data_IF_263692418361
#
_entry.id   IF_263692418361
#
_cell.length_a   1.000
_cell.length_b   1.000
_cell.length_c   1.000
_cell.angle_alpha   90.00
_cell.angle_beta   90.00
_cell.angle_gamma   90.00
#
_symmetry.space_group_name_H-M   'P 1'
#
loop_
_entity.id
_entity.type
_entity.pdbx_description
1 polymer ?
#
# COMPACT_ATOMS: atom_id res chain seq x y z
N UNK A 1 4.44 35.93 -41.55
CA UNK A 1 3.11 34.76 -41.81
C UNK A 1 3.52 34.28 -43.31
N UNK A 2 4.43 34.51 -43.81
CA UNK A 2 4.79 33.37 -45.47
C UNK A 2 5.84 32.90 -44.72
N UNK A 3 6.72 32.39 -43.63
CA UNK A 3 7.87 31.50 -43.12
C UNK A 3 6.64 30.31 -42.78
N UNK A 4 6.39 30.62 -41.81
CA UNK A 4 5.45 29.07 -41.23
C UNK A 4 4.76 28.97 -42.86
N UNK A 5 4.25 29.18 -43.48
CA UNK A 5 3.27 28.72 -45.02
C UNK A 5 4.32 27.74 -45.78
N UNK A 6 5.74 28.24 -45.83
CA UNK A 6 6.82 27.95 -46.87
C UNK A 6 7.28 26.26 -46.22
N UNK A 7 7.17 26.69 -44.67
CA UNK A 7 8.03 25.26 -43.87
C UNK A 7 7.03 24.58 -43.97
N UNK A 8 5.51 24.60 -43.79
CA UNK A 8 4.60 23.78 -43.69
C UNK A 8 4.26 22.74 -45.15
N UNK A 9 4.30 23.79 -46.29
CA UNK A 9 4.69 22.92 -47.56
C UNK A 9 5.56 22.27 -47.91
N UNK A 10 6.97 22.71 -47.01
CA UNK A 10 8.44 21.93 -46.99
C UNK A 10 8.25 20.30 -46.91
N UNK A 11 7.46 20.07 -45.45
CA UNK A 11 6.82 19.05 -44.60
C UNK A 11 6.41 17.98 -45.46
N UNK A 12 5.19 18.60 -46.11
CA UNK A 12 4.20 17.84 -46.59
C UNK A 12 4.55 17.41 -48.23
N UNK A 13 5.73 17.98 -48.69
CA UNK A 13 6.20 17.67 -49.86
C UNK A 13 7.24 16.57 -50.08
N UNK A 14 7.35 16.24 -48.56
CA UNK A 14 8.69 14.89 -48.35
C UNK A 14 8.15 14.63 -46.96
N UNK A 15 6.98 13.70 -47.17
CA UNK A 15 6.08 13.50 -46.23
C UNK A 15 6.90 11.99 -45.38
N UNK A 16 7.41 11.23 -45.94
CA UNK A 16 8.02 9.88 -45.50
C UNK A 16 9.65 10.28 -44.63
N UNK A 17 10.08 11.34 -44.92
CA UNK A 17 11.57 11.73 -44.44
C UNK A 17 10.82 12.71 -42.69
N UNK A 18 10.19 13.10 -43.03
CA UNK A 18 9.51 14.07 -42.10
C UNK A 18 8.78 13.25 -40.80
N UNK A 19 7.95 12.32 -41.36
CA UNK A 19 6.90 11.57 -40.95
C UNK A 19 7.86 10.50 -39.76
N UNK A 20 9.21 10.56 -40.12
CA UNK A 20 10.39 9.45 -39.54
C UNK A 20 10.72 10.28 -38.42
N UNK A 21 11.64 11.24 -38.52
CA UNK A 21 12.17 12.10 -37.39
C UNK A 21 10.22 12.32 -36.52
N UNK A 22 9.81 13.04 -37.25
CA UNK A 22 8.74 13.18 -35.91
C UNK A 22 8.14 12.30 -34.79
N UNK A 23 7.98 10.84 -35.74
CA UNK A 23 7.65 9.69 -34.92
C UNK A 23 8.63 9.50 -33.78
N UNK A 24 9.94 9.25 -34.38
CA UNK A 24 10.91 9.15 -33.40
C UNK A 24 11.19 10.07 -32.02
N UNK A 25 10.60 11.45 -32.40
CA UNK A 25 10.71 12.17 -31.28
C UNK A 25 9.08 12.23 -31.09
N UNK A 26 8.65 12.03 -31.25
CA UNK A 26 6.70 11.61 -30.30
C UNK A 26 6.66 10.37 -29.49
N UNK A 27 7.67 9.06 -30.33
CA UNK A 27 7.40 8.12 -29.40
C UNK A 27 8.91 8.39 -28.11
N UNK A 28 9.57 9.32 -28.41
CA UNK A 28 10.50 9.71 -27.46
C UNK A 28 10.08 10.57 -26.13
N UNK A 29 9.01 11.47 -26.65
CA UNK A 29 8.66 12.66 -25.94
C UNK A 29 7.73 11.74 -24.96
N UNK A 30 6.87 10.75 -25.37
CA UNK A 30 5.40 9.76 -24.88
C UNK A 30 6.78 9.06 -23.90
N UNK A 31 7.49 8.53 -24.41
CA UNK A 31 8.38 7.62 -23.26
C UNK A 31 8.62 8.35 -21.92
N UNK A 32 8.93 9.38 -21.89
CA UNK A 32 10.12 10.41 -21.03
C UNK A 32 8.40 10.60 -20.15
N UNK A 33 7.00 10.93 -20.76
CA UNK A 33 5.94 11.73 -20.05
C UNK A 33 5.21 10.44 -19.38
N UNK A 34 5.42 8.90 -20.31
CA UNK A 34 4.79 8.28 -19.43
C UNK A 34 5.50 7.55 -18.25
N UNK A 35 6.82 7.12 -18.41
CA UNK A 35 7.83 7.27 -17.04
C UNK A 35 7.32 8.06 -15.98
N UNK A 36 7.55 9.51 -16.57
CA UNK A 36 7.66 10.67 -15.34
C UNK A 36 6.25 10.29 -14.79
N UNK A 37 4.82 9.97 -15.47
CA UNK A 37 3.55 9.59 -14.54
C UNK A 37 3.67 8.77 -14.37
N UNK A 38 4.34 7.50 -14.21
CA UNK A 38 4.51 6.24 -13.54
C UNK A 38 5.14 6.61 -11.86
N UNK A 39 6.43 7.43 -12.45
CA UNK A 39 7.13 7.79 -10.99
C UNK A 39 6.13 8.30 -9.84
N UNK A 40 5.37 9.00 -10.76
CA UNK A 40 4.24 9.89 -9.78
C UNK A 40 3.39 8.88 -8.93
N UNK A 41 2.91 8.11 -9.89
CA UNK A 41 2.34 7.26 -9.48
C UNK A 41 2.32 6.47 -8.45
N UNK A 42 3.50 5.81 -8.47
CA UNK A 42 4.37 4.98 -7.78
C UNK A 42 4.34 5.63 -6.46
N UNK A 43 5.18 6.68 -6.76
CA UNK A 43 5.21 7.58 -5.41
C UNK A 43 4.20 7.39 -4.40
N UNK A 44 2.66 7.62 -4.94
CA UNK A 44 1.76 8.13 -4.53
C UNK A 44 0.90 6.62 -3.49
N UNK A 45 1.30 5.90 -4.53
CA UNK A 45 1.02 4.33 -4.63
C UNK A 45 1.59 3.70 -3.23
N UNK A 46 2.65 4.34 -3.09
CA UNK A 46 3.38 3.64 -1.90
C UNK A 46 3.13 4.55 -0.44
N UNK A 47 2.88 5.60 -1.03
CA UNK A 47 2.49 6.53 0.26
C UNK A 47 0.98 6.28 0.83
N UNK A 48 0.55 5.93 -0.15
CA UNK A 48 -1.21 5.00 -0.06
C UNK A 48 -0.89 4.03 1.23
N UNK A 49 -0.24 3.09 0.56
CA UNK A 49 0.06 1.75 0.68
C UNK A 49 0.70 1.40 1.88
N UNK A 50 1.70 2.52 2.39
CA UNK A 50 2.14 2.58 3.04
C UNK A 50 1.29 2.60 4.79
N UNK A 51 0.41 3.37 4.42
CA UNK A 51 -0.58 4.36 5.56
C UNK A 51 -1.56 3.20 5.60
N UNK A 52 -2.43 2.96 4.51
CA UNK A 52 -3.38 1.64 4.50
C UNK A 52 -2.67 0.41 5.27
N UNK A 53 -1.31 0.05 4.78
CA UNK A 53 -0.87 -1.22 5.70
C UNK A 53 -0.51 -1.25 6.97
N UNK A 54 -0.08 0.00 7.34
CA UNK A 54 0.59 0.21 8.91
C UNK A 54 -0.40 0.67 9.88
N UNK A 55 -0.52 2.12 9.23
CA UNK A 55 -1.33 3.05 9.91
C UNK A 55 -0.65 4.09 10.44
N UNK A 56 -0.99 5.59 10.19
CA UNK A 56 0.15 6.61 11.01
C UNK A 56 0.49 6.18 12.27
N UNK A 57 -0.09 5.47 13.52
CA UNK A 57 0.63 5.53 14.89
C UNK A 57 0.32 3.79 15.08
N UNK A 58 1.40 3.55 15.21
CA UNK A 58 2.02 1.71 15.80
C UNK A 58 2.42 2.04 16.90
N UNK A 59 1.48 0.98 18.01
CA UNK A 59 2.27 0.72 19.31
C UNK A 59 2.59 -0.68 19.63
N UNK A 60 4.02 -0.69 19.78
CA UNK A 60 4.44 -2.08 20.07
C UNK A 60 5.00 -2.47 22.22
N UNK A 61 5.02 -3.30 22.31
CA UNK A 61 5.38 -3.63 23.80
C UNK A 61 7.26 -2.84 23.67
N UNK A 62 7.39 -2.36 24.77
CA UNK A 62 8.63 -1.68 24.85
C UNK A 62 10.12 -3.11 25.34
N UNK A 63 10.53 -2.78 23.76
CA UNK A 63 12.02 -4.42 24.01
C UNK A 63 11.65 -5.25 22.04
N UNK A 64 10.29 -5.01 21.57
CA UNK A 64 10.09 -5.33 20.60
C UNK A 64 10.83 -5.34 19.73
N UNK A 65 11.79 -4.47 19.01
CA UNK A 65 12.48 -3.84 17.80
C UNK A 65 13.93 -4.82 18.57
N UNK A 66 13.92 -5.20 19.38
CA UNK A 66 15.65 -5.58 20.48
C UNK A 66 15.62 -6.85 20.14
N UNK A 67 14.12 -7.54 20.35
CA UNK A 67 13.79 -9.08 20.65
C UNK A 67 13.01 -9.59 20.03
N UNK A 68 11.45 -9.07 20.02
CA UNK A 68 10.28 -9.32 19.52
C UNK A 68 10.36 -9.96 17.88
N UNK A 69 11.60 -9.25 17.08
CA UNK A 69 11.33 -9.73 15.26
C UNK A 69 11.91 -11.11 15.79
N UNK A 70 12.92 -11.75 15.91
CA UNK A 70 12.21 -13.17 16.10
C UNK A 70 11.70 -14.13 16.85
N UNK A 71 10.98 -13.41 17.31
CA UNK A 71 9.49 -14.43 18.37
C UNK A 71 7.95 -13.47 18.04
N UNK A 72 7.80 -12.91 17.17
CA UNK A 72 6.82 -12.25 17.67
C UNK A 72 5.36 -12.30 18.30
N UNK A 73 5.42 -13.89 17.78
CA UNK A 73 3.98 -14.56 18.58
C UNK A 73 4.38 -14.24 20.18
N UNK A 74 5.43 -14.11 20.73
CA UNK A 74 6.15 -13.96 22.54
C UNK A 74 5.88 -12.43 22.79
N UNK A 75 5.48 -11.60 21.65
CA UNK A 75 6.14 -10.12 22.24
C UNK A 75 4.32 -9.67 21.99
N UNK A 76 3.43 -10.33 21.73
CA UNK A 76 2.12 -9.61 21.98
C UNK A 76 1.95 -8.80 22.99
N UNK A 77 0.67 -7.69 23.02
CA UNK A 77 0.13 -6.81 23.69
C UNK A 77 -0.58 -7.59 24.26
N UNK A 78 -1.04 -8.25 25.44
CA UNK A 78 -1.81 -9.17 26.17
C UNK A 78 -3.05 -8.52 26.18
N UNK A 79 -3.11 -7.26 26.86
CA UNK A 79 -3.90 -6.63 27.71
C UNK A 79 -4.36 -5.32 26.28
N UNK A 80 -4.57 -5.62 25.50
CA UNK A 80 -4.74 -5.15 23.77
C UNK A 80 -5.74 -4.34 23.68
N UNK A 81 -6.98 -4.42 24.34
CA UNK A 81 -8.24 -4.38 24.64
C UNK A 81 -8.23 -2.84 25.50
N UNK A 82 -7.99 -2.95 26.34
CA UNK A 82 -7.28 -1.82 27.18
C UNK A 82 -6.53 -0.69 26.39
N UNK A 83 -5.62 -1.24 25.85
CA UNK A 83 -5.47 0.12 25.02
C UNK A 83 -5.82 0.60 23.90
N UNK A 84 -6.31 -0.57 23.36
CA UNK A 84 -7.29 0.52 22.46
C UNK A 84 -8.12 1.06 22.41
N UNK A 85 -8.98 0.62 24.22
CA UNK A 85 -9.83 1.68 24.17
C UNK A 85 -9.45 2.55 24.54
N UNK A 86 -8.08 2.91 25.71
CA UNK A 86 -7.43 3.89 26.13
C UNK A 86 -7.17 4.96 24.63
N UNK A 87 -6.57 4.49 23.58
CA UNK A 87 -5.82 5.35 22.83
C UNK A 87 -7.68 5.75 21.71
N UNK A 88 -8.75 5.08 21.83
CA UNK A 88 -10.10 5.28 21.13
C UNK A 88 -10.92 6.62 22.55
N UNK A 89 -10.68 6.36 23.51
CA UNK A 89 -10.98 7.40 24.53
C UNK A 89 -10.19 8.24 24.65
N UNK A 90 -8.92 8.55 24.29
CA UNK A 90 -7.99 9.59 24.45
C UNK A 90 -8.73 11.07 23.44
N UNK A 91 -8.98 12.38 24.51
CA UNK A 91 -9.76 13.53 23.60
C UNK A 91 -8.49 13.62 22.59
N UNK A 92 -7.17 13.85 22.64
CA UNK A 92 -6.83 14.01 21.64
C UNK A 92 -6.81 13.30 20.32
N UNK A 93 -6.70 12.02 20.73
CA UNK A 93 -6.02 10.56 19.54
C UNK A 93 -7.38 10.72 18.91
N UNK A 94 -8.49 10.62 19.37
CA UNK A 94 -10.16 10.46 19.29
C UNK A 94 -10.42 11.21 18.43
N UNK A 95 -9.72 12.75 18.23
CA UNK A 95 -10.30 13.29 16.67
C UNK A 95 -9.65 13.34 15.85
N UNK A 96 -8.11 12.40 15.94
CA UNK A 96 -7.42 12.51 14.48
C UNK A 96 -7.54 10.67 14.40
N UNK A 97 -7.92 10.05 14.66
CA UNK A 97 -7.70 8.40 15.07
C UNK A 97 -9.61 7.73 14.15
N UNK A 98 -9.24 7.81 12.95
CA UNK A 98 -10.27 7.12 11.99
C UNK A 98 -11.16 5.52 12.52
N UNK A 99 -9.87 4.96 13.27
CA UNK A 99 -9.92 3.03 12.89
C UNK A 99 -8.49 2.79 13.87
N UNK A 100 -8.99 2.09 15.03
CA UNK A 100 -8.16 1.34 15.65
C UNK A 100 -8.52 0.19 15.33
N UNK A 101 -7.37 -0.69 14.85
CA UNK A 101 -7.32 -2.50 14.71
C UNK A 101 -6.32 -2.89 15.05
N UNK A 102 -6.52 -3.93 15.75
CA UNK A 102 -5.41 -4.98 15.99
C UNK A 102 -4.87 -5.59 14.65
N UNK A 103 -3.43 -6.09 14.82
CA UNK A 103 -2.73 -6.57 13.49
C UNK A 103 -1.98 -8.05 14.55
N UNK A 104 -2.03 -9.12 14.22
CA UNK A 104 -0.65 -9.96 14.78
C UNK A 104 0.47 -10.21 13.55
N UNK A 105 1.00 -10.53 14.07
CA UNK A 105 2.01 -11.25 12.56
C UNK A 105 2.62 -12.83 13.55
N UNK A 106 2.37 -13.83 12.99
CA UNK A 106 3.28 -15.07 13.19
C UNK A 106 3.82 -15.53 11.81
N UNK A 107 5.38 -16.57 12.29
CA UNK A 107 6.21 -16.81 11.68
C UNK A 107 6.61 -18.07 12.31
N UNK A 108 6.91 -19.19 11.50
CA UNK A 108 7.36 -20.46 11.99
C UNK A 108 7.43 -21.02 10.79
N UNK A 109 8.07 -22.67 10.87
CA UNK A 109 8.72 -23.79 10.31
C UNK A 109 7.27 -24.58 10.17
N UNK A 110 6.76 -24.42 9.07
CA UNK A 110 5.55 -25.85 8.74
C UNK A 110 6.21 -27.12 8.34
N UNK A 111 6.31 -28.01 9.16
CA UNK A 111 7.35 -29.63 8.56
C UNK A 111 6.08 -30.42 7.89
N UNK A 112 6.15 -30.94 6.67
CA UNK A 112 5.24 -32.16 6.30
C UNK A 112 6.31 -33.41 6.53
N UNK A 113 6.12 -34.03 7.63
CA UNK A 113 6.89 -35.48 8.20
C UNK A 113 6.86 -36.65 7.00
N UNK A 114 5.80 -36.59 5.91
CA UNK A 114 5.84 -37.64 5.29
C UNK A 114 6.59 -37.52 3.97
N UNK A 115 6.82 -36.12 3.57
CA UNK A 115 7.94 -35.59 2.41
C UNK A 115 9.15 -35.35 3.33
N UNK A 116 9.56 -35.41 4.27
CA UNK A 116 10.82 -35.01 4.54
C UNK A 116 11.11 -33.22 4.23
N UNK A 117 9.81 -32.12 4.03
CA UNK A 117 9.73 -31.13 3.40
C UNK A 117 9.60 -30.52 4.47
N UNK A 118 10.19 -28.91 5.24
CA UNK A 118 10.35 -28.10 6.09
C UNK A 118 10.50 -26.40 4.95
N UNK A 119 8.70 -26.04 5.46
CA UNK A 119 8.91 -24.47 4.58
C UNK A 119 8.99 -23.30 5.95
N UNK A 120 9.29 -22.07 5.49
CA UNK A 120 8.89 -20.99 6.27
C UNK A 120 7.63 -20.59 6.12
N UNK A 121 7.10 -20.67 7.24
CA UNK A 121 5.43 -19.74 6.83
C UNK A 121 5.52 -18.54 7.83
N UNK A 122 4.64 -17.23 7.15
CA UNK A 122 4.58 -16.27 7.76
C UNK A 122 2.93 -15.78 7.29
N UNK A 123 2.29 -15.73 8.33
CA UNK A 123 0.97 -15.50 8.91
C UNK A 123 0.39 -14.05 9.05
N UNK A 124 -0.35 -13.20 9.03
CA UNK A 124 -0.90 -12.11 9.28
C UNK A 124 -2.15 -12.08 9.74
N UNK A 125 -2.40 -11.61 11.19
CA UNK A 125 -4.18 -11.49 11.30
C UNK A 125 -4.25 -10.36 11.59
N UNK A 126 -5.77 -10.02 11.35
CA UNK A 126 -6.33 -8.26 11.03
C UNK A 126 -7.57 -8.63 11.28
N UNK A 127 -8.94 -7.68 11.96
CA UNK A 127 -10.11 -7.47 11.64
C UNK A 127 -10.27 -7.01 10.42
N UNK A 128 -10.92 -8.06 9.68
CA UNK A 128 -11.74 -7.51 8.28
C UNK A 128 -12.37 -6.04 8.30
N UNK A 129 -13.33 -5.87 9.12
CA UNK A 129 -14.17 -5.20 9.05
C UNK A 129 -13.34 -3.37 9.40
N UNK A 130 -12.23 -3.67 10.41
CA UNK A 130 -11.44 -2.74 10.32
C UNK A 130 -10.13 -2.41 9.08
N UNK A 131 -10.22 -3.16 9.24
CA UNK A 131 -8.98 -3.12 7.64
C UNK A 131 -9.77 -2.63 6.13
N UNK A 132 -10.88 -3.00 6.32
CA UNK A 132 -11.73 -2.33 4.87
C UNK A 132 -11.82 -0.67 5.11
N UNK A 133 -11.92 -0.54 6.53
CA UNK A 133 -12.24 0.89 6.96
C UNK A 133 -10.75 1.35 6.17
N UNK A 134 -9.56 0.70 6.68
CA UNK A 134 -8.37 1.17 6.59
C UNK A 134 -8.49 1.50 5.03
N UNK A 135 -8.22 0.54 3.98
CA UNK A 135 -8.32 0.51 2.69
C UNK A 135 -9.00 1.94 1.69
N UNK A 136 -10.08 2.27 2.48
CA UNK A 136 -10.72 3.34 1.84
C UNK A 136 -10.31 4.81 2.53
N UNK A 137 -8.84 4.80 3.36
CA UNK A 137 -8.32 6.30 2.90
C UNK A 137 -6.96 6.61 2.14
N UNK A 138 -7.46 7.28 1.33
CA UNK A 138 -7.00 7.84 0.07
C UNK A 138 -6.87 9.32 -0.07
N UNK A 139 -5.93 9.97 0.60
CA UNK A 139 -5.40 11.09 0.75
C UNK A 139 -5.04 12.00 -0.82
N UNK A 140 -4.53 11.14 -1.53
CA UNK A 140 -4.08 11.63 -2.64
C UNK A 140 -4.75 11.00 -3.81
N UNK A 141 -6.52 11.08 -3.92
CA UNK A 141 -6.85 10.46 -4.92
C UNK A 141 -6.59 9.04 -5.85
N UNK A 142 -5.39 8.65 -5.11
CA UNK A 142 -4.71 7.19 -5.78
C UNK A 142 -6.15 6.25 -6.13
N UNK A 143 -6.02 5.92 -7.40
CA UNK A 143 -7.25 4.48 -7.86
C UNK A 143 -6.38 3.39 -6.73
N UNK A 144 -6.91 3.40 -5.87
CA UNK A 144 -6.01 2.17 -4.83
C UNK A 144 -7.76 1.59 -4.55
N UNK A 145 -8.16 1.13 -5.74
CA UNK A 145 -9.23 0.07 -5.66
C UNK A 145 -9.21 -1.33 -4.72
N UNK A 146 -9.00 -1.31 -3.68
CA UNK A 146 -9.35 -2.21 -2.31
C UNK A 146 -10.12 -3.18 -3.18
N UNK A 147 -10.18 -4.22 -3.84
CA UNK A 147 -11.25 -5.91 -4.09
C UNK A 147 -12.51 -5.38 -4.93
N UNK A 148 -12.84 -3.88 -5.38
CA UNK A 148 -14.09 -3.38 -6.61
C UNK A 148 -14.02 -4.73 -7.37
N UNK A 149 -12.62 -5.00 -8.12
CA UNK A 149 -12.50 -5.87 -9.03
C UNK A 149 -12.20 -7.13 -8.99
N UNK A 150 -11.62 -7.38 -7.85
CA UNK A 150 -11.02 -8.83 -7.12
C UNK A 150 -12.21 -9.76 -7.06
N UNK A 151 -13.06 -10.63 -8.10
CA UNK A 151 -13.68 -11.75 -7.72
C UNK A 151 -13.14 -12.58 -6.83
N UNK A 152 -12.65 -12.25 -5.85
CA UNK A 152 -12.59 -12.88 -4.48
C UNK A 152 -13.71 -13.62 -3.58
N UNK A 153 -15.07 -13.09 -3.88
CA UNK A 153 -16.12 -13.64 -2.46
C UNK A 153 -16.04 -14.70 -2.06
N UNK A 154 -15.13 -14.96 -1.41
CA UNK A 154 -15.32 -16.08 -0.19
C UNK A 154 -13.90 -16.70 0.52
N UNK A 155 -14.28 -16.56 1.78
CA UNK A 155 -13.37 -17.36 2.96
C UNK A 155 -12.32 -16.81 3.15
N UNK A 156 -11.39 -17.05 4.61
CA UNK A 156 -11.22 -17.81 5.28
C UNK A 156 -11.43 -17.18 6.99
N UNK A 157 -11.41 -17.93 8.02
CA UNK A 157 -11.55 -17.70 9.94
C UNK A 157 -10.69 -17.96 10.11
N UNK A 158 -10.49 -17.30 11.30
CA UNK A 158 -9.28 -17.65 12.50
C UNK A 158 -8.34 -17.07 13.47
N UNK A 159 -9.09 -16.77 14.90
CA UNK A 159 -7.91 -16.21 15.92
C UNK A 159 -6.88 -15.22 15.66
N UNK A 160 -6.73 -14.73 17.05
CA UNK A 160 -6.73 -13.49 17.40
C UNK A 160 -5.20 -13.60 18.41
N UNK A 161 -4.80 -11.92 17.91
CA UNK A 161 -3.36 -11.26 18.73
C UNK A 161 -3.44 -10.00 18.72
N UNK A 162 -2.97 -8.82 19.05
CA UNK A 162 -3.20 -7.45 18.94
C UNK A 162 -1.82 -6.62 18.95
N UNK A 163 -1.99 -5.33 17.94
CA UNK A 163 -1.37 -4.65 17.10
C UNK A 163 -2.11 -3.18 17.32
N UNK A 164 -2.63 -2.74 17.95
CA UNK A 164 -3.72 -1.03 18.00
C UNK A 164 -2.70 -0.27 17.04
N UNK A 165 -3.13 -0.12 15.99
CA UNK A 165 -2.99 0.85 15.33
C UNK A 165 -3.52 1.84 15.04
N UNK A 166 -2.97 3.59 15.43
CA UNK A 166 -4.11 4.60 15.65
C UNK A 166 -4.03 5.09 13.87
N UNK A 167 -5.08 6.02 13.80
CA UNK A 167 -5.01 6.77 12.51
C UNK A 167 -4.18 8.51 12.97
N UNK A 168 -3.92 9.53 11.90
CA UNK A 168 -3.80 10.54 12.32
C UNK A 168 -4.41 11.68 11.30
N UNK A 169 -5.53 11.84 11.05
CA UNK A 169 -5.94 12.96 10.08
C UNK A 169 -4.90 14.01 10.56
N UNK A 170 -4.39 14.74 9.97
CA UNK A 170 -3.94 16.41 9.37
C UNK A 170 -5.04 17.30 8.35
#
# INVERSE_FOLDING_TARGET
MLTLKIAFRNIFRNTRRSITTLSTIAIGATAVLVFGAYITDIQYGVQTGAVQGTGHLQVFRNGYFHYGTAAPADWGIDRYQDVSRLIREDPELKQLTAVVTPIQSLSGIAGNFENNTSKPFFGTGFVPSDRDRMKQWNEYGTGSQGLTNSGLSRLVVSNATVLASAFCRY
#
